data_IF_248579729450
#
_entry.id   IF_248579729450
#
_cell.length_a   1.000
_cell.length_b   1.000
_cell.length_c   1.000
_cell.angle_alpha   90.00
_cell.angle_beta   90.00
_cell.angle_gamma   90.00
#
_symmetry.space_group_name_H-M   'P 1'
#
loop_
_entity.id
_entity.type
_entity.pdbx_description
1 polymer ?
#
# COMPACT_ATOMS: atom_id res chain seq x y z
N UNK A 1 16.25 38.87 23.51
CA UNK A 1 15.69 39.23 22.18
C UNK A 1 14.87 37.84 21.28
N UNK A 2 14.45 36.46 22.75
CA UNK A 2 14.19 35.19 22.09
C UNK A 2 12.52 35.14 23.11
N UNK A 3 12.31 35.77 24.18
CA UNK A 3 11.29 35.34 24.58
C UNK A 3 10.12 36.47 24.11
N UNK A 4 10.61 37.78 23.62
CA UNK A 4 9.45 38.23 23.12
C UNK A 4 8.46 37.48 21.75
N UNK A 5 9.68 36.77 21.10
CA UNK A 5 8.89 35.95 19.59
C UNK A 5 8.13 35.08 20.51
N UNK A 6 8.46 34.61 21.32
CA UNK A 6 7.85 33.24 21.57
C UNK A 6 6.06 33.79 22.36
N UNK A 7 6.20 34.68 23.39
CA UNK A 7 4.78 35.50 23.87
C UNK A 7 3.79 35.78 22.56
N UNK A 8 4.22 36.46 21.42
CA UNK A 8 3.75 36.72 20.44
C UNK A 8 3.32 35.50 19.47
N UNK A 9 4.34 35.12 19.80
CA UNK A 9 3.94 33.92 18.62
C UNK A 9 2.46 32.46 19.18
N UNK A 10 2.46 32.37 21.00
CA UNK A 10 1.26 31.70 21.49
C UNK A 10 0.21 32.91 21.77
N UNK A 11 0.11 34.11 20.97
CA UNK A 11 -1.25 34.77 21.15
C UNK A 11 -1.57 34.94 19.54
N UNK A 12 -0.70 34.80 18.68
CA UNK A 12 -0.69 35.07 17.28
C UNK A 12 -1.75 33.34 16.81
N UNK A 13 -1.62 32.34 17.74
CA UNK A 13 -1.90 30.74 17.07
C UNK A 13 -1.18 29.91 16.03
N UNK A 14 0.25 30.68 15.86
CA UNK A 14 1.01 30.21 15.13
C UNK A 14 2.01 29.46 16.29
N UNK A 15 1.82 27.92 16.24
CA UNK A 15 2.79 26.92 16.77
C UNK A 15 3.99 27.17 16.33
N UNK A 16 5.10 27.42 17.05
CA UNK A 16 6.19 27.77 16.98
C UNK A 16 7.13 26.14 16.14
N UNK A 17 7.75 25.74 15.45
CA UNK A 17 8.08 24.43 14.92
C UNK A 17 9.04 24.32 16.09
N UNK A 18 8.77 23.02 16.37
CA UNK A 18 9.16 22.43 17.70
C UNK A 18 10.93 22.04 17.40
N UNK A 19 11.87 22.87 17.66
CA UNK A 19 13.47 23.07 16.94
C UNK A 19 14.16 21.73 18.02
N UNK A 20 15.14 21.16 17.39
CA UNK A 20 15.94 20.12 17.98
C UNK A 20 16.21 18.84 18.24
N UNK A 21 16.72 18.14 18.72
CA UNK A 21 16.51 16.70 18.57
C UNK A 21 15.84 15.91 19.43
N UNK A 22 14.81 16.86 19.76
CA UNK A 22 13.21 15.90 19.98
C UNK A 22 12.01 16.43 19.04
N UNK A 23 12.54 17.35 17.55
CA UNK A 23 11.95 17.25 16.86
C UNK A 23 12.41 16.26 15.95
N UNK A 24 13.64 16.44 15.42
CA UNK A 24 13.78 15.18 14.77
C UNK A 24 14.64 14.09 15.37
N UNK A 25 14.28 13.32 15.12
CA UNK A 25 14.66 11.90 15.58
C UNK A 25 15.33 11.14 14.82
N UNK A 26 16.40 10.23 15.09
CA UNK A 26 16.91 9.22 14.42
C UNK A 26 15.97 8.20 14.90
N UNK A 27 16.00 7.53 13.87
CA UNK A 27 14.62 5.80 14.18
C UNK A 27 15.34 5.06 15.04
N UNK A 28 16.75 4.82 15.07
CA UNK A 28 16.80 3.70 16.18
C UNK A 28 16.81 4.61 17.51
N UNK A 29 16.76 5.52 18.12
CA UNK A 29 15.72 6.38 19.26
C UNK A 29 14.56 5.81 19.46
N UNK A 30 13.76 6.40 18.16
CA UNK A 30 12.33 5.80 18.37
C UNK A 30 11.96 4.76 18.58
N UNK A 31 12.84 3.15 17.84
CA UNK A 31 12.57 2.14 18.17
C UNK A 31 13.57 1.55 19.35
N UNK A 32 14.31 1.95 20.13
CA UNK A 32 15.08 1.60 21.02
C UNK A 32 14.42 0.25 21.47
N UNK A 33 13.31 0.80 22.33
CA UNK A 33 12.80 -0.29 23.15
C UNK A 33 12.02 -1.61 22.26
N UNK A 34 11.28 -1.54 20.86
CA UNK A 34 10.64 -1.63 20.54
C UNK A 34 11.02 -1.57 19.31
N UNK A 35 11.78 -2.23 18.51
CA UNK A 35 12.47 -2.43 17.42
C UNK A 35 11.84 -2.95 16.35
N UNK A 36 11.11 -4.13 16.41
CA UNK A 36 10.24 -5.00 15.26
C UNK A 36 8.65 -4.86 16.23
N UNK A 37 7.72 -5.43 15.55
CA UNK A 37 6.56 -6.46 16.20
C UNK A 37 6.10 -7.37 15.28
N UNK A 38 5.82 -8.54 15.71
CA UNK A 38 5.35 -9.86 14.88
C UNK A 38 3.98 -8.99 14.09
N UNK A 39 3.87 -9.40 12.50
CA UNK A 39 3.13 -9.04 11.72
C UNK A 39 1.71 -10.45 11.96
N UNK A 40 0.80 -9.30 12.45
CA UNK A 40 -0.50 -10.39 12.79
C UNK A 40 -1.73 -9.90 11.61
N UNK A 41 -2.38 -11.11 12.00
CA UNK A 41 -3.77 -10.82 10.60
C UNK A 41 -4.03 -9.70 10.43
N UNK A 42 -4.61 -9.37 11.43
CA UNK A 42 -5.16 -7.93 11.69
C UNK A 42 -4.55 -6.30 11.06
N UNK A 43 -2.52 -6.53 10.84
CA UNK A 43 -2.14 -5.34 10.68
C UNK A 43 -2.58 -5.51 8.40
N UNK A 44 -2.73 -6.75 8.48
CA UNK A 44 -3.21 -6.88 6.78
C UNK A 44 -4.13 -6.36 5.95
N UNK A 45 -5.42 -5.74 7.13
CA UNK A 45 -6.61 -4.81 6.80
C UNK A 45 -6.29 -4.00 5.78
N UNK A 46 -7.14 -4.01 4.98
CA UNK A 46 -7.22 -2.48 4.32
C UNK A 46 -7.97 -1.67 5.28
N UNK A 47 -7.79 -0.39 5.37
CA UNK A 47 -8.06 0.55 6.22
C UNK A 47 -8.72 1.67 5.83
N UNK A 48 -8.66 2.17 4.16
CA UNK A 48 -9.67 2.57 3.09
C UNK A 48 -10.11 3.52 3.92
N UNK A 49 -9.54 4.99 4.34
CA UNK A 49 -9.74 6.09 5.19
C UNK A 49 -10.51 6.96 4.22
N UNK A 50 -11.33 7.63 5.14
CA UNK A 50 -12.11 8.52 4.25
C UNK A 50 -11.80 10.00 3.53
N UNK A 51 -10.43 10.02 3.93
CA UNK A 51 -9.18 11.33 3.53
C UNK A 51 -8.65 10.94 2.16
N UNK A 52 -8.00 12.07 1.88
CA UNK A 52 -6.93 12.02 0.90
C UNK A 52 -5.51 10.74 1.52
N UNK A 53 -5.91 9.81 0.82
CA UNK A 53 -4.92 8.61 1.28
C UNK A 53 -4.58 7.49 -0.38
N UNK A 54 -3.59 7.00 -0.24
CA UNK A 54 -2.92 5.81 -1.21
C UNK A 54 -2.99 4.59 -0.20
N UNK A 55 -3.37 3.60 -1.18
CA UNK A 55 -3.40 2.39 -0.10
C UNK A 55 -2.55 1.21 -1.20
N UNK A 56 -1.86 0.76 -0.99
CA UNK A 56 -1.18 -0.56 -1.99
C UNK A 56 -0.55 -1.63 -1.00
N UNK A 57 -1.17 -2.82 -2.19
CA UNK A 57 -1.02 -3.89 -1.46
C UNK A 57 -0.30 -4.83 -2.95
N UNK A 58 1.30 -5.40 -2.47
CA UNK A 58 2.42 -5.60 -3.61
C UNK A 58 2.51 -6.84 -2.95
N UNK A 59 2.39 -8.20 -3.82
CA UNK A 59 2.53 -9.44 -3.75
C UNK A 59 3.65 -9.61 -4.83
N UNK A 60 4.93 -10.24 -4.30
CA UNK A 60 5.72 -11.04 -4.80
C UNK A 60 5.52 -12.55 -5.26
N UNK A 61 5.85 -12.95 -5.97
CA UNK A 61 5.54 -14.18 -6.27
C UNK A 61 6.65 -15.30 -7.08
N UNK A 62 6.61 -16.31 -7.01
CA UNK A 62 7.77 -17.31 -7.82
C UNK A 62 7.06 -18.61 -7.72
N UNK A 63 6.68 -18.92 -9.31
CA UNK A 63 6.25 -20.01 -9.46
C UNK A 63 7.00 -21.52 -9.89
N UNK A 64 6.96 -22.31 -9.85
CA UNK A 64 7.16 -23.88 -9.88
C UNK A 64 8.25 -23.86 -10.62
N UNK A 65 8.29 -23.59 -11.99
CA UNK A 65 8.79 -23.21 -13.10
C UNK A 65 10.04 -22.29 -13.00
N UNK A 66 10.11 -20.98 -11.69
CA UNK A 66 11.19 -20.30 -11.14
C UNK A 66 10.94 -19.04 -12.20
N UNK A 67 9.42 -19.11 -12.53
CA UNK A 67 8.79 -17.61 -12.74
C UNK A 67 8.60 -16.65 -11.97
N UNK A 68 9.26 -15.54 -11.53
CA UNK A 68 9.46 -14.50 -11.16
C UNK A 68 8.51 -13.02 -11.52
N UNK A 69 7.45 -13.16 -10.62
CA UNK A 69 6.58 -11.92 -11.34
C UNK A 69 5.88 -11.31 -9.64
N UNK A 70 5.56 -10.15 -9.96
CA UNK A 70 5.00 -9.52 -8.61
C UNK A 70 3.38 -8.67 -9.42
N UNK A 71 2.23 -8.80 -8.52
CA UNK A 71 1.31 -7.81 -8.76
C UNK A 71 0.68 -7.12 -7.71
N UNK A 72 -0.13 -5.79 -7.64
CA UNK A 72 -0.13 -4.90 -6.73
C UNK A 72 -1.69 -4.27 -7.20
N UNK A 73 -2.02 -4.35 -5.84
CA UNK A 73 -3.65 -3.46 -5.95
C UNK A 73 -3.32 -2.20 -5.40
N UNK A 74 -3.59 -1.15 -6.02
CA UNK A 74 -3.80 0.29 -5.67
C UNK A 74 -4.97 1.12 -5.52
N UNK A 75 -5.54 1.46 -4.27
CA UNK A 75 -6.52 1.80 -3.98
C UNK A 75 -6.07 3.60 -3.81
N UNK A 76 -6.34 4.36 -4.68
CA UNK A 76 -6.53 5.92 -4.43
C UNK A 76 -7.71 6.41 -3.95
N UNK A 77 -7.82 6.87 -3.21
CA UNK A 77 -8.70 7.65 -2.58
C UNK A 77 -8.32 9.17 -2.28
N UNK A 78 -9.40 9.75 -2.86
CA UNK A 78 -9.16 11.79 -3.08
C UNK A 78 -10.58 11.82 -1.91
N UNK A 79 -10.39 12.30 -0.97
CA UNK A 79 -10.99 13.27 -0.08
C UNK A 79 -12.16 12.32 0.28
N UNK A 80 -12.46 11.28 -0.19
CA UNK A 80 -13.66 10.40 -0.45
C UNK A 80 -14.70 10.49 -1.02
N UNK A 81 -14.24 11.47 -2.25
CA UNK A 81 -15.23 12.16 -3.64
C UNK A 81 -14.77 11.59 -4.66
N UNK A 82 -13.81 10.75 -4.77
CA UNK A 82 -13.07 10.33 -6.03
C UNK A 82 -12.01 9.21 -5.51
N UNK A 83 -12.42 7.83 -5.84
CA UNK A 83 -11.39 6.70 -5.99
C UNK A 83 -11.48 5.60 -6.72
N UNK A 84 -10.05 5.91 -7.19
CA UNK A 84 -9.45 5.26 -8.42
C UNK A 84 -8.46 3.75 -7.85
N UNK A 85 -8.88 3.29 -8.28
CA UNK A 85 -8.10 1.27 -8.43
C UNK A 85 -7.60 1.01 -9.64
N UNK A 86 -6.42 0.45 -9.46
CA UNK A 86 -5.13 0.33 -10.39
C UNK A 86 -4.91 -1.33 -10.13
N UNK A 87 -4.57 -2.02 -10.99
CA UNK A 87 -4.20 -3.63 -11.01
C UNK A 87 -2.94 -3.29 -11.87
N UNK A 88 -1.53 -3.80 -11.18
CA UNK A 88 -0.33 -3.67 -11.65
C UNK A 88 0.17 -4.85 -11.87
N UNK A 89 0.89 -5.78 -13.02
CA UNK A 89 1.44 -6.92 -13.02
C UNK A 89 2.64 -6.56 -13.78
N UNK A 90 3.45 -7.63 -13.21
CA UNK A 90 4.79 -7.48 -13.66
C UNK A 90 5.39 -8.99 -13.68
N UNK A 91 6.04 -9.57 -14.71
CA UNK A 91 6.33 -11.01 -15.13
C UNK A 91 8.39 -10.66 -15.69
N UNK A 92 9.22 -11.14 -14.53
CA UNK A 92 10.44 -10.54 -15.35
C UNK A 92 11.32 -11.84 -15.90
N UNK A 93 11.33 -11.70 -17.04
CA UNK A 93 12.38 -12.32 -17.85
C UNK A 93 13.95 -12.18 -17.10
N UNK A 94 14.26 -13.52 -16.34
CA UNK A 94 15.65 -13.20 -15.56
C UNK A 94 16.94 -13.48 -16.02
N UNK A 95 16.27 -14.32 -17.63
CA UNK A 95 17.67 -14.96 -18.47
C UNK A 95 18.29 -14.05 -19.62
N UNK A 96 17.45 -12.77 -19.32
CA UNK A 96 17.47 -11.79 -20.39
C UNK A 96 17.28 -11.97 -22.17
N UNK A 97 16.37 -13.65 -22.18
CA UNK A 97 16.03 -13.59 -23.33
C UNK A 97 14.96 -12.60 -24.28
N UNK A 98 14.03 -12.25 -23.24
CA UNK A 98 13.02 -11.19 -23.65
C UNK A 98 12.84 -10.16 -22.40
N UNK A 99 12.10 -8.80 -22.99
CA UNK A 99 11.98 -7.70 -22.18
C UNK A 99 10.68 -8.24 -21.14
N UNK A 100 11.16 -7.38 -19.25
CA UNK A 100 9.94 -7.99 -18.44
C UNK A 100 8.56 -7.51 -19.62
N UNK A 101 7.56 -8.62 -19.07
CA UNK A 101 5.71 -7.99 -19.66
C UNK A 101 5.49 -6.98 -17.78
N UNK A 102 5.14 -5.83 -18.87
CA UNK A 102 4.42 -5.02 -17.26
C UNK A 102 3.40 -4.48 -18.19
N UNK A 103 2.29 -4.79 -17.50
CA UNK A 103 0.45 -4.02 -17.56
C UNK A 103 -0.21 -3.55 -16.30
N UNK A 104 -0.66 -2.61 -16.72
CA UNK A 104 -1.29 -1.53 -15.61
C UNK A 104 -2.92 -1.26 -16.02
N UNK A 105 -3.57 -1.51 -15.38
CA UNK A 105 -4.94 -1.50 -16.06
C UNK A 105 -5.88 -0.76 -14.99
N UNK A 106 -6.68 0.14 -15.01
CA UNK A 106 -7.67 0.24 -13.57
C UNK A 106 -9.06 -0.35 -13.82
N UNK A 107 -8.88 -0.62 -12.86
CA UNK A 107 -9.98 -1.61 -11.81
C UNK A 107 -11.45 -0.47 -11.11
N UNK A 108 -12.78 -1.16 -12.19
CA UNK A 108 -14.09 -0.60 -11.67
C UNK A 108 -14.82 -1.41 -10.59
N UNK A 109 -15.75 -1.15 -10.25
CA UNK A 109 -16.92 -1.68 -9.16
C UNK A 109 -16.11 -2.07 -7.90
N UNK A 110 -14.94 -1.54 -7.64
CA UNK A 110 -14.05 -2.02 -5.81
C UNK A 110 -14.85 -2.46 -5.21
N UNK A 111 -14.62 -2.88 -4.23
CA UNK A 111 -15.32 -3.51 -3.30
C UNK A 111 -14.28 -3.99 -1.89
N UNK A 112 -14.81 -4.06 -0.94
CA UNK A 112 -14.29 -4.67 0.73
C UNK A 112 -14.77 -5.75 1.02
N UNK A 113 -14.42 -6.86 1.53
CA UNK A 113 -15.13 -7.63 2.24
C UNK A 113 -15.61 -6.90 3.79
N UNK A 114 -16.59 -7.39 4.72
CA UNK A 114 -17.18 -6.67 5.48
C UNK A 114 -15.63 -7.03 6.63
N UNK A 115 -14.69 -7.85 6.72
CA UNK A 115 -13.44 -7.66 7.93
C UNK A 115 -12.39 -6.67 7.12
N UNK A 116 -12.35 -6.28 5.83
CA UNK A 116 -11.51 -5.49 5.11
C UNK A 116 -10.06 -6.12 5.22
N UNK A 117 -9.76 -7.41 4.69
CA UNK A 117 -8.95 -8.95 4.39
C UNK A 117 -8.71 -8.60 2.95
N UNK A 118 -10.23 -8.48 2.03
CA UNK A 118 -10.45 -9.08 1.01
C UNK A 118 -10.53 -7.65 0.15
N UNK A 119 -9.86 -7.76 -1.08
CA UNK A 119 -10.09 -7.15 -2.32
C UNK A 119 -11.36 -7.61 -3.45
N UNK A 120 -12.27 -6.72 -3.82
CA UNK A 120 -12.63 -7.18 -5.10
C UNK A 120 -13.12 -6.07 -6.21
N UNK A 121 -13.56 -6.48 -7.41
CA UNK A 121 -13.76 -5.44 -8.45
C UNK A 121 -13.79 -6.24 -9.70
N UNK A 122 -14.28 -5.69 -10.70
CA UNK A 122 -14.59 -6.42 -11.95
C UNK A 122 -13.10 -7.47 -12.60
N UNK A 123 -13.66 -8.80 -12.80
CA UNK A 123 -12.74 -9.27 -13.12
C UNK A 123 -11.63 -9.33 -12.36
N UNK A 124 -11.36 -9.04 -11.08
CA UNK A 124 -10.14 -8.87 -9.77
C UNK A 124 -10.62 -9.54 -8.94
N UNK A 125 -10.16 -10.59 -8.25
CA UNK A 125 -10.23 -10.76 -6.64
C UNK A 125 -9.67 -11.14 -6.18
N UNK A 126 -8.68 -10.17 -4.67
CA UNK A 126 -7.72 -10.43 -3.61
C UNK A 126 -8.57 -11.25 -2.52
N UNK A 127 -7.82 -12.42 -1.62
CA UNK A 127 -8.38 -12.72 -0.57
C UNK A 127 -7.71 -13.20 0.28
N UNK A 128 -7.43 -12.90 1.10
CA UNK A 128 -6.65 -13.33 2.42
C UNK A 128 -7.22 -15.09 3.12
N UNK A 129 -6.83 -15.95 3.41
CA UNK A 129 -7.23 -16.97 3.89
C UNK A 129 -7.59 -16.64 5.88
N UNK A 130 -8.63 -17.52 6.14
CA UNK A 130 -8.83 -17.72 7.72
C UNK A 130 -7.89 -17.42 8.74
N UNK A 131 -6.59 -18.29 8.44
CA UNK A 131 -5.82 -18.32 8.93
C UNK A 131 -4.70 -16.77 8.96
N UNK A 132 -4.82 -16.12 7.78
CA UNK A 132 -4.03 -15.19 7.76
C UNK A 132 -2.23 -15.38 7.22
N UNK A 133 -2.06 -16.49 6.54
CA UNK A 133 -0.65 -16.80 6.17
C UNK A 133 -0.98 -16.88 4.71
N UNK A 134 -1.91 -16.92 3.64
CA UNK A 134 -2.09 -17.19 2.27
C UNK A 134 -3.35 -16.28 1.33
N UNK A 135 -2.64 -15.38 0.45
CA UNK A 135 -3.38 -15.00 -0.41
C UNK A 135 -4.03 -15.70 -1.15
N UNK A 136 -5.26 -15.22 -1.91
CA UNK A 136 -5.46 -15.86 -3.18
C UNK A 136 -5.63 -14.87 -4.06
N UNK A 137 -4.95 -14.45 -5.38
CA UNK A 137 -5.49 -13.86 -6.07
C UNK A 137 -5.92 -14.13 -8.12
N UNK A 138 -7.20 -13.73 -8.32
CA UNK A 138 -8.05 -14.21 -9.38
C UNK A 138 -7.87 -12.98 -10.17
N UNK A 139 -7.15 -12.79 -11.57
CA UNK A 139 -7.27 -11.82 -12.64
C UNK A 139 -7.49 -12.38 -13.77
N UNK A 140 -8.36 -11.70 -14.13
CA UNK A 140 -8.74 -11.86 -15.85
C UNK A 140 -9.38 -10.12 -16.27
N UNK A 141 -8.68 -9.39 -16.03
CA UNK A 141 -8.75 -8.09 -16.19
C UNK A 141 -8.19 -7.70 -17.39
N UNK A 142 -6.86 -8.00 -17.70
CA UNK A 142 -6.28 -8.08 -19.22
C UNK A 142 -5.95 -9.40 -19.92
N UNK A 143 -6.94 -9.84 -21.03
CA UNK A 143 -6.84 -11.05 -21.67
C UNK A 143 -5.60 -11.61 -22.77
N UNK A 144 -4.72 -10.14 -22.80
CA UNK A 144 -4.21 -9.97 -24.02
C UNK A 144 -2.46 -10.22 -22.80
N UNK A 145 -2.73 -10.64 -21.86
CA UNK A 145 -1.12 -11.38 -21.09
C UNK A 145 -1.23 -12.97 -21.74
N UNK A 146 -1.73 -13.52 -22.16
CA UNK A 146 -1.58 -15.07 -22.89
C UNK A 146 -1.60 -15.63 -23.82
N UNK A 147 -1.78 -13.93 -24.59
CA UNK A 147 -1.61 -15.17 -26.19
C UNK A 147 -0.61 -14.38 -26.98
N UNK A 148 0.94 -14.37 -26.39
CA UNK A 148 1.88 -14.09 -27.06
C UNK A 148 2.50 -15.65 -27.09
#
# INVERSE_FOLDING_TARGET
MNWLKQTLANVAGTQEPIYGPDAIQPVSKQAEKTPYTELKKEDLKWRAPQYTSVETQTFYMMADDGTLAWVQVIYNNIAGLHTTCQFNTKIYSLDGSAPHLWHSDTLYNHLFDPDMYSFGADNLALTLNEAGDAYTIKSAVNETVWST
#
